data_IF_707040485594
#
_entry.id   IF_707040485594
#
_cell.length_a   1.000
_cell.length_b   1.000
_cell.length_c   1.000
_cell.angle_alpha   90.00
_cell.angle_beta   90.00
_cell.angle_gamma   90.00
#
_symmetry.space_group_name_H-M   'P 1'
#
loop_
_entity.id
_entity.type
_entity.pdbx_description
1 polymer ?
#
# COMPACT_ATOMS: atom_id res chain seq x y z
N UNK A 1 -1.73 -18.36 -3.16
CA UNK A 1 -1.25 -18.53 -4.05
C UNK A 1 0.36 -18.36 -4.05
N UNK A 2 1.27 -19.22 -3.97
CA UNK A 2 2.81 -18.79 -3.80
C UNK A 2 2.94 -18.71 -5.32
N UNK A 3 3.15 -17.32 -6.13
CA UNK A 3 3.68 -16.42 -7.30
C UNK A 3 4.82 -17.11 -7.46
N UNK A 4 5.94 -18.02 -6.68
CA UNK A 4 6.93 -18.62 -7.40
C UNK A 4 6.70 -19.85 -7.93
N UNK A 5 5.67 -20.11 -7.85
CA UNK A 5 4.91 -22.02 -8.62
C UNK A 5 4.93 -21.15 -10.16
N UNK A 6 4.26 -20.06 -10.33
CA UNK A 6 4.13 -19.39 -11.89
C UNK A 6 5.41 -18.57 -12.98
N UNK A 7 6.39 -18.23 -11.46
CA UNK A 7 7.09 -17.51 -12.11
C UNK A 7 8.73 -17.34 -11.66
N UNK A 8 9.29 -18.86 -10.81
CA UNK A 8 10.43 -19.36 -10.80
C UNK A 8 10.73 -20.23 -11.81
N UNK A 9 12.03 -20.30 -12.50
CA UNK A 9 12.15 -21.66 -13.87
C UNK A 9 12.69 -22.38 -13.21
N UNK A 10 12.87 -22.63 -11.34
CA UNK A 10 13.48 -23.82 -11.06
C UNK A 10 12.54 -24.07 -9.55
N UNK A 11 11.24 -23.69 -10.14
CA UNK A 11 10.29 -24.05 -8.97
C UNK A 11 10.53 -25.57 -8.43
N UNK A 12 10.68 -25.74 -7.28
CA UNK A 12 10.69 -26.87 -6.02
C UNK A 12 8.95 -26.49 -5.50
N UNK A 13 8.28 -27.48 -4.58
CA UNK A 13 7.70 -27.68 -2.72
C UNK A 13 8.71 -26.98 -2.09
N UNK A 14 8.22 -25.73 -1.69
CA UNK A 14 8.83 -25.32 -0.35
C UNK A 14 10.06 -24.11 -1.20
N UNK A 15 10.47 -24.45 -2.41
CA UNK A 15 11.59 -23.18 -3.44
C UNK A 15 11.20 -21.71 -2.74
N UNK A 16 10.10 -21.30 -2.44
CA UNK A 16 9.21 -20.04 -2.03
C UNK A 16 10.56 -19.58 -0.50
N UNK A 17 10.69 -20.07 -0.22
CA UNK A 17 12.21 -19.68 1.40
C UNK A 17 12.94 -19.79 1.14
N UNK A 18 13.71 -20.05 0.05
CA UNK A 18 15.57 -19.77 -0.26
C UNK A 18 15.21 -19.26 -1.96
N UNK A 19 14.45 -19.01 -2.54
CA UNK A 19 14.34 -18.81 -3.70
C UNK A 19 14.78 -17.28 -3.81
N UNK A 20 15.82 -16.90 -4.50
CA UNK A 20 16.30 -16.00 -4.55
C UNK A 20 15.56 -14.68 -5.69
N UNK A 21 15.07 -15.27 -6.84
CA UNK A 21 13.78 -14.74 -7.49
C UNK A 21 13.14 -14.60 -6.82
N UNK A 22 11.94 -14.97 -6.26
CA UNK A 22 10.96 -14.68 -5.34
C UNK A 22 11.57 -13.76 -3.98
N UNK A 23 12.68 -13.49 -3.80
CA UNK A 23 13.25 -12.51 -2.55
C UNK A 23 13.24 -11.16 -3.38
N UNK A 24 13.79 -11.44 -5.11
CA UNK A 24 14.16 -10.16 -5.66
C UNK A 24 12.89 -9.48 -6.06
N UNK A 25 11.37 -10.72 -6.47
CA UNK A 25 10.41 -9.88 -6.85
C UNK A 25 9.54 -9.30 -5.45
N UNK A 26 9.89 -9.84 -4.56
CA UNK A 26 9.10 -9.14 -3.54
C UNK A 26 9.65 -7.90 -2.96
N UNK A 27 11.16 -7.63 -3.36
CA UNK A 27 11.65 -6.55 -2.94
C UNK A 27 11.12 -5.60 -3.82
N UNK A 28 11.06 -5.92 -5.05
CA UNK A 28 11.02 -5.03 -5.97
C UNK A 28 9.13 -4.17 -5.60
N UNK A 29 7.94 -5.39 -5.41
CA UNK A 29 7.03 -5.08 -4.80
C UNK A 29 6.58 -4.71 -3.58
N UNK A 30 7.79 -4.53 -2.87
CA UNK A 30 7.81 -3.43 -1.30
C UNK A 30 7.84 -2.25 -1.93
N UNK A 31 8.94 -2.15 -3.14
CA UNK A 31 8.95 -0.93 -3.29
C UNK A 31 7.84 -0.21 -4.30
N UNK A 32 7.01 -0.88 -5.10
CA UNK A 32 6.27 -0.04 -5.42
C UNK A 32 4.73 -0.23 -4.47
N UNK A 33 4.58 -1.09 -3.37
CA UNK A 33 3.57 -0.91 -2.41
C UNK A 33 4.07 0.42 -1.39
N UNK A 34 5.41 1.01 -1.33
CA UNK A 34 5.99 2.06 -0.45
C UNK A 34 5.21 2.79 -1.28
N UNK A 35 5.54 3.13 -2.88
CA UNK A 35 5.70 4.29 -3.44
C UNK A 35 3.97 4.66 -3.34
N UNK A 36 2.87 3.58 -3.75
CA UNK A 36 1.47 3.29 -3.85
C UNK A 36 1.14 3.84 -2.42
N UNK A 37 1.39 3.64 -0.96
CA UNK A 37 0.73 4.08 0.01
C UNK A 37 1.43 5.45 0.17
N UNK A 38 2.86 6.14 -0.22
CA UNK A 38 2.86 7.38 0.13
C UNK A 38 1.84 7.95 -0.69
N UNK A 39 1.76 7.58 -1.85
CA UNK A 39 0.49 8.08 -2.89
C UNK A 39 -0.74 8.50 -2.16
N UNK A 40 -1.21 7.44 -1.23
CA UNK A 40 -2.62 7.68 -0.87
C UNK A 40 -2.64 8.15 0.42
N UNK A 41 -1.00 8.19 1.14
CA UNK A 41 -1.41 8.96 2.27
C UNK A 41 -1.71 10.44 2.18
N UNK A 42 -0.80 11.06 1.35
CA UNK A 42 -0.61 12.44 0.87
C UNK A 42 -2.05 12.89 0.67
N UNK A 43 -2.75 12.23 -0.45
CA UNK A 43 -4.49 12.89 -0.95
C UNK A 43 -5.20 12.23 0.50
N UNK A 44 -5.00 11.34 1.24
CA UNK A 44 -6.01 10.53 2.42
C UNK A 44 -5.72 12.31 3.66
N UNK A 45 -4.51 12.33 3.68
CA UNK A 45 -3.88 13.77 5.01
C UNK A 45 -4.94 15.08 4.31
N UNK A 46 -5.05 15.32 2.62
CA UNK A 46 -5.22 16.54 1.67
C UNK A 46 -6.44 16.50 2.18
N UNK A 47 -7.49 15.00 2.10
CA UNK A 47 -9.20 15.41 1.90
C UNK A 47 -9.47 15.22 3.63
N UNK A 48 -9.17 14.70 4.54
CA UNK A 48 -8.99 14.98 5.39
C UNK A 48 -9.18 16.01 6.48
N UNK A 49 -7.49 17.03 5.93
CA UNK A 49 -7.69 18.64 5.87
C UNK A 49 -8.61 19.16 5.37
N UNK A 50 -9.59 19.17 4.32
CA UNK A 50 -10.37 19.87 3.81
C UNK A 50 -11.93 19.71 4.36
N UNK A 51 -11.87 17.98 4.39
CA UNK A 51 -13.31 18.01 5.52
C UNK A 51 -13.21 18.45 6.72
N UNK A 52 -12.11 18.35 7.66
CA UNK A 52 -12.23 18.73 9.01
C UNK A 52 -12.39 20.80 8.64
N UNK A 53 -11.92 21.28 7.88
CA UNK A 53 -12.21 22.87 7.70
C UNK A 53 -13.73 23.12 7.01
N UNK A 54 -14.38 22.37 6.39
CA UNK A 54 -15.72 22.62 5.81
C UNK A 54 -16.26 21.77 7.03
N UNK A 55 -16.37 20.95 7.89
CA UNK A 55 -16.93 20.99 9.18
C UNK A 55 -17.12 21.95 10.51
N UNK A 56 -15.58 22.31 10.40
CA UNK A 56 -15.50 23.91 11.69
C UNK A 56 -16.22 25.57 10.95
N UNK A 57 -16.09 25.20 9.50
CA UNK A 57 -17.17 26.54 8.56
C UNK A 57 -18.70 25.96 9.02
N UNK A 58 -19.36 24.87 9.17
CA UNK A 58 -20.42 24.48 9.14
C UNK A 58 -21.45 24.82 10.15
N UNK A 59 -22.14 25.39 10.10
CA UNK A 59 -23.37 26.49 10.85
C UNK A 59 -23.82 25.45 12.41
N UNK A 60 -23.80 24.59 12.09
CA UNK A 60 -24.42 23.02 13.22
C UNK A 60 -23.43 23.14 14.91
N UNK A 61 -22.34 24.05 14.61
CA UNK A 61 -21.64 23.77 15.72
C UNK A 61 -22.02 25.81 16.52
N UNK A 62 -22.58 26.41 15.84
CA UNK A 62 -22.96 27.75 16.20
C UNK A 62 -24.17 27.59 17.21
N UNK A 63 -25.06 26.65 17.09
CA UNK A 63 -26.28 26.14 17.47
C UNK A 63 -26.05 25.58 19.20
N UNK A 64 -24.51 25.47 19.77
CA UNK A 64 -24.39 24.61 20.88
C UNK A 64 -23.83 25.26 22.03
#
# INVERSE_FOLDING_TARGET
MLPCQGTCPNYQPGCHKCCVEWKLLQDRQRVQRQQKKAYLDYYNDLCLTMTRQFRSLSPCRLIR
#
